data_IF_906937000053
#
_entry.id   IF_906937000053
#
_cell.length_a   1.000
_cell.length_b   1.000
_cell.length_c   1.000
_cell.angle_alpha   90.00
_cell.angle_beta   90.00
_cell.angle_gamma   90.00
#
_symmetry.space_group_name_H-M   'P 1'
#
loop_
_entity.id
_entity.type
_entity.pdbx_description
1 polymer ?
#
# COMPACT_ATOMS: atom_id res chain seq x y z
N UNK A 1 -11.68 18.37 16.05
CA UNK A 1 -10.59 17.57 14.88
C UNK A 1 -10.22 19.26 14.80
N UNK A 2 -9.13 19.37 14.79
CA UNK A 2 -7.68 20.25 13.98
C UNK A 2 -8.68 20.74 12.89
N UNK A 3 -8.67 22.22 12.50
CA UNK A 3 -8.99 22.93 11.33
C UNK A 3 -8.23 22.40 10.20
N UNK A 4 -7.02 22.58 10.28
CA UNK A 4 -6.25 21.68 9.04
C UNK A 4 -6.09 20.55 8.63
N UNK A 5 -7.02 19.30 9.57
CA UNK A 5 -7.15 17.96 9.22
C UNK A 5 -8.17 17.72 8.62
N UNK A 6 -9.40 18.50 8.84
CA UNK A 6 -10.85 18.65 8.44
C UNK A 6 -10.16 19.46 6.91
N UNK A 7 -10.18 20.19 6.81
CA UNK A 7 -9.59 20.61 5.43
C UNK A 7 -8.78 19.94 4.79
N UNK A 8 -7.90 19.23 4.82
CA UNK A 8 -7.24 18.23 4.47
C UNK A 8 -8.17 17.00 3.81
N UNK A 9 -8.85 16.56 4.47
CA UNK A 9 -9.84 15.19 4.13
C UNK A 9 -10.79 16.21 3.66
N UNK A 10 -11.47 17.32 3.28
CA UNK A 10 -12.47 17.98 2.69
C UNK A 10 -11.94 18.07 1.12
N UNK A 11 -10.87 18.39 0.88
CA UNK A 11 -10.47 18.60 -0.24
C UNK A 11 -9.54 17.19 -0.63
N UNK A 12 -9.50 16.64 0.02
CA UNK A 12 -8.83 14.81 -0.44
C UNK A 12 -10.28 13.89 -0.71
N UNK A 13 -11.36 14.62 -0.08
CA UNK A 13 -12.88 14.12 -0.92
C UNK A 13 -13.13 14.30 -2.08
N UNK A 14 -13.03 16.07 -2.25
CA UNK A 14 -13.58 16.76 -3.09
C UNK A 14 -12.85 16.15 -4.47
N UNK A 15 -11.19 15.94 -4.59
CA UNK A 15 -10.54 15.51 -5.57
C UNK A 15 -11.10 14.22 -5.82
N UNK A 16 -11.39 13.27 -4.89
CA UNK A 16 -11.90 11.89 -5.52
C UNK A 16 -13.41 12.19 -6.04
N UNK A 17 -13.94 13.12 -5.78
CA UNK A 17 -15.28 13.24 -5.94
C UNK A 17 -15.48 13.76 -7.10
N UNK A 18 -14.14 14.85 -7.97
CA UNK A 18 -13.51 15.05 -9.05
C UNK A 18 -13.31 14.13 -9.60
N UNK A 19 -12.55 13.81 -9.40
CA UNK A 19 -11.68 12.29 -10.25
C UNK A 19 -13.14 11.24 -10.58
N UNK A 20 -13.70 11.19 -10.06
CA UNK A 20 -15.13 10.08 -9.89
C UNK A 20 -16.10 10.52 -11.08
N UNK A 21 -16.54 12.30 -10.59
CA UNK A 21 -16.96 12.47 -11.87
C UNK A 21 -16.52 12.77 -13.71
N UNK A 22 -14.85 13.45 -13.62
CA UNK A 22 -14.48 13.13 -14.53
C UNK A 22 -14.17 11.59 -15.21
N UNK A 23 -13.85 10.62 -14.50
CA UNK A 23 -13.69 9.08 -14.53
C UNK A 23 -14.59 8.40 -14.58
N UNK A 24 -16.24 8.53 -14.76
CA UNK A 24 -17.27 7.62 -14.10
C UNK A 24 -17.45 7.05 -15.38
N UNK A 25 -17.17 6.80 -16.71
CA UNK A 25 -16.93 6.34 -17.96
C UNK A 25 -15.77 5.30 -17.66
N UNK A 26 -15.04 5.02 -16.81
CA UNK A 26 -13.75 4.57 -17.07
C UNK A 26 -13.65 3.19 -16.75
N UNK A 27 -13.81 2.09 -17.22
CA UNK A 27 -13.89 0.95 -16.88
C UNK A 27 -12.52 0.09 -18.26
N UNK A 28 -12.31 -1.21 -17.11
CA UNK A 28 -11.08 -2.04 -17.87
C UNK A 28 -11.79 -2.94 -18.26
N UNK A 29 -11.88 -3.67 -19.50
CA UNK A 29 -12.07 -4.91 -19.88
C UNK A 29 -11.76 -5.93 -18.62
N UNK A 30 -10.86 -5.72 -18.19
CA UNK A 30 -10.35 -6.86 -17.27
C UNK A 30 -11.49 -7.18 -16.10
N UNK A 31 -12.47 -5.98 -16.06
CA UNK A 31 -13.76 -5.36 -15.09
C UNK A 31 -14.47 -6.67 -15.25
N UNK A 32 -14.85 -7.28 -16.78
CA UNK A 32 -15.45 -7.87 -17.47
C UNK A 32 -15.48 -9.33 -16.87
N UNK A 33 -14.27 -9.97 -16.72
CA UNK A 33 -13.67 -10.72 -16.64
C UNK A 33 -14.55 -11.01 -14.75
N UNK A 34 -14.26 -10.10 -14.14
CA UNK A 34 -14.68 -10.46 -12.47
C UNK A 34 -15.93 -10.46 -12.35
N UNK A 35 -16.68 -9.46 -13.40
CA UNK A 35 -18.28 -9.22 -13.03
C UNK A 35 -18.77 -11.24 -13.95
N UNK A 36 -17.99 -11.83 -14.97
CA UNK A 36 -18.30 -13.06 -15.58
C UNK A 36 -18.35 -13.87 -14.50
N UNK A 37 -17.18 -14.14 -13.24
CA UNK A 37 -17.06 -14.64 -12.41
C UNK A 37 -18.16 -14.63 -11.53
N UNK A 38 -18.34 -13.58 -11.36
CA UNK A 38 -19.38 -12.98 -9.90
C UNK A 38 -21.26 -13.29 -10.44
N UNK A 39 -20.59 -13.42 -11.66
CA UNK A 39 -22.69 -13.88 -12.40
C UNK A 39 -22.55 -15.47 -11.92
N UNK A 40 -21.61 -15.90 -12.88
CA UNK A 40 -21.52 -17.62 -12.51
C UNK A 40 -21.87 -17.99 -11.24
N UNK A 41 -20.87 -17.31 -10.36
CA UNK A 41 -21.11 -17.72 -8.84
C UNK A 41 -22.86 -17.24 -8.46
N UNK A 42 -23.09 -16.21 -9.16
CA UNK A 42 -24.30 -16.11 -8.51
C UNK A 42 -25.89 -16.72 -8.69
N UNK A 43 -25.21 -16.68 -10.06
CA UNK A 43 -26.25 -17.82 -10.79
C UNK A 43 -26.52 -19.67 -10.93
N UNK A 44 -25.44 -19.63 -10.99
CA UNK A 44 -25.07 -21.28 -10.82
C UNK A 44 -24.58 -21.67 -10.01
N UNK A 45 -23.60 -21.23 -8.84
CA UNK A 45 -22.94 -21.75 -7.32
C UNK A 45 -21.45 -22.14 -8.45
N UNK A 46 -21.18 -21.24 -9.68
CA UNK A 46 -19.91 -21.92 -9.79
C UNK A 46 -18.80 -20.52 -9.86
N UNK A 47 -17.97 -20.78 -9.24
CA UNK A 47 -16.62 -19.65 -9.21
C UNK A 47 -15.46 -20.46 -10.51
N UNK A 48 -16.37 -20.00 -11.77
CA UNK A 48 -15.81 -20.06 -13.42
C UNK A 48 -16.12 -18.93 -14.22
N UNK A 49 -15.14 -18.80 -15.66
CA UNK A 49 -15.46 -18.04 -16.57
C UNK A 49 -16.61 -18.90 -17.58
N UNK A 50 -15.97 -19.90 -17.96
CA UNK A 50 -16.94 -20.97 -18.51
C UNK A 50 -18.09 -21.50 -17.74
N UNK A 51 -19.12 -21.61 -18.07
CA UNK A 51 -19.80 -22.51 -16.94
C UNK A 51 -19.41 -24.48 -17.18
N UNK A 52 -19.42 -25.09 -16.31
CA UNK A 52 -19.02 -26.02 -16.68
C UNK A 52 -17.51 -26.95 -16.66
N UNK A 53 -16.70 -25.81 -17.28
CA UNK A 53 -15.72 -26.00 -16.94
C UNK A 53 -14.32 -24.92 -15.99
N UNK A 54 -14.37 -25.62 -14.63
CA UNK A 54 -13.74 -24.87 -13.60
C UNK A 54 -12.30 -24.32 -13.40
N UNK A 55 -12.21 -23.37 -14.06
CA UNK A 55 -10.57 -22.48 -14.48
C UNK A 55 -10.44 -21.76 -13.55
N UNK A 56 -9.27 -21.93 -12.89
CA UNK A 56 -8.79 -20.89 -11.73
C UNK A 56 -8.10 -19.67 -12.70
N UNK A 57 -9.17 -19.08 -13.50
CA UNK A 57 -8.26 -17.55 -14.21
C UNK A 57 -8.32 -16.93 -13.12
N UNK A 58 -9.44 -16.30 -12.17
CA UNK A 58 -9.07 -15.30 -11.73
C UNK A 58 -8.50 -15.34 -9.91
N UNK A 59 -7.64 -13.97 -10.55
CA UNK A 59 -6.39 -14.26 -9.14
C UNK A 59 -7.03 -12.95 -7.84
N UNK A 60 -7.95 -12.48 -8.12
CA UNK A 60 -9.30 -11.67 -6.84
C UNK A 60 -10.48 -12.41 -6.67
N UNK A 61 -9.87 -13.35 -5.92
CA UNK A 61 -11.31 -14.00 -5.26
C UNK A 61 -12.34 -13.45 -4.11
N UNK A 62 -11.14 -12.09 -3.27
CA UNK A 62 -12.18 -11.37 -2.51
C UNK A 62 -13.01 -10.36 -3.12
N UNK A 63 -12.42 -9.64 -4.08
CA UNK A 63 -13.18 -8.77 -5.21
C UNK A 63 -14.29 -9.42 -5.94
N UNK A 64 -14.19 -10.72 -6.20
CA UNK A 64 -15.48 -11.67 -6.90
C UNK A 64 -16.17 -11.46 -5.76
N UNK A 65 -16.19 -12.22 -4.45
CA UNK A 65 -16.87 -12.38 -3.86
C UNK A 65 -17.88 -11.40 -3.19
N UNK A 66 -17.06 -9.96 -2.95
CA UNK A 66 -17.58 -8.86 -2.99
C UNK A 66 -18.74 -8.22 -4.15
N UNK A 67 -18.32 -8.18 -5.20
CA UNK A 67 -18.95 -8.04 -6.02
C UNK A 67 -20.49 -8.93 -5.89
N UNK A 68 -20.31 -10.19 -5.79
CA UNK A 68 -21.04 -11.19 -5.63
C UNK A 68 -22.53 -11.07 -4.48
N UNK A 69 -21.71 -10.36 -3.06
CA UNK A 69 -22.24 -10.05 -2.35
C UNK A 69 -23.46 -8.65 -2.69
N UNK A 70 -22.83 -7.60 -3.15
CA UNK A 70 -23.46 -6.20 -4.07
C UNK A 70 -24.37 -6.56 -5.36
N UNK A 71 -24.46 -7.87 -5.96
CA UNK A 71 -25.28 -7.97 -6.41
C UNK A 71 -26.19 -8.72 -5.82
N UNK A 72 -26.45 -9.53 -4.87
CA UNK A 72 -27.22 -9.77 -4.39
C UNK A 72 -27.89 -9.19 -3.61
N UNK A 73 -27.98 -7.92 -3.11
CA UNK A 73 -28.57 -6.77 -2.79
C UNK A 73 -29.01 -6.17 -3.74
N UNK A 74 -28.79 -6.33 -5.00
CA UNK A 74 -29.48 -5.75 -6.03
C UNK A 74 -28.91 -5.16 -6.97
N UNK A 75 -28.00 -4.38 -6.50
CA UNK A 75 -26.86 -3.64 -7.36
C UNK A 75 -26.71 -4.56 -8.56
N UNK A 76 -26.96 -3.63 -10.30
CA UNK A 76 -26.60 -3.41 -11.27
C UNK A 76 -24.70 -3.96 -11.26
N UNK A 77 -24.32 -4.54 -12.19
CA UNK A 77 -23.25 -5.61 -12.20
C UNK A 77 -22.08 -4.58 -12.12
N UNK A 78 -22.08 -3.26 -13.26
CA UNK A 78 -21.59 -2.51 -13.01
C UNK A 78 -21.10 -1.37 -11.86
N UNK A 79 -22.38 -1.05 -11.34
CA UNK A 79 -22.95 -0.35 -10.26
C UNK A 79 -22.22 -0.90 -9.27
N UNK A 80 -22.35 -2.01 -8.83
CA UNK A 80 -21.54 -2.54 -7.70
C UNK A 80 -19.93 -2.73 -7.88
N UNK A 81 -19.22 -3.05 -9.16
CA UNK A 81 -17.78 -2.95 -8.64
C UNK A 81 -17.39 -1.16 -8.87
N UNK A 82 -18.53 -0.34 -9.74
CA UNK A 82 -17.54 1.28 -9.32
C UNK A 82 -17.94 1.54 -7.87
N UNK A 83 -19.00 1.26 -7.23
CA UNK A 83 -19.13 1.26 -5.62
C UNK A 83 -18.32 0.83 -4.99
N UNK A 84 -18.06 -0.67 -5.08
CA UNK A 84 -16.66 -0.75 -4.52
C UNK A 84 -15.34 -0.57 -4.25
N UNK A 85 -15.35 0.01 -6.17
CA UNK A 85 -13.96 0.50 -5.78
C UNK A 85 -14.10 2.36 -5.06
N UNK A 86 -14.85 2.73 -5.01
CA UNK A 86 -15.32 4.19 -4.85
C UNK A 86 -14.99 4.21 -3.22
N UNK A 87 -15.69 3.05 -2.71
CA UNK A 87 -15.57 2.90 -0.91
C UNK A 87 -14.49 2.07 -0.69
N UNK A 88 -13.74 1.23 -1.45
CA UNK A 88 -12.55 0.99 -1.00
C UNK A 88 -11.64 2.61 -0.98
N UNK A 89 -11.69 3.39 -2.02
CA UNK A 89 -11.09 4.66 -2.46
C UNK A 89 -11.24 5.58 -1.49
N UNK A 90 -12.19 5.83 -0.80
CA UNK A 90 -12.86 6.97 0.02
C UNK A 90 -12.27 5.90 1.49
N UNK A 91 -12.55 4.80 2.07
CA UNK A 91 -11.81 3.84 3.08
C UNK A 91 -9.97 4.39 2.85
N UNK A 92 -9.48 4.20 1.71
CA UNK A 92 -7.93 4.48 1.76
C UNK A 92 -7.53 5.79 2.24
N UNK A 93 -8.63 6.85 1.86
CA UNK A 93 -8.03 8.22 2.10
C UNK A 93 -8.19 8.90 4.11
N UNK A 94 -9.32 7.59 4.54
CA UNK A 94 -9.73 7.52 5.90
C UNK A 94 -8.27 7.25 6.65
N UNK A 95 -8.13 6.11 6.00
CA UNK A 95 -6.60 5.27 6.65
C UNK A 95 -5.76 5.76 6.66
N UNK A 96 -5.46 6.52 5.64
CA UNK A 96 -4.48 7.07 5.11
C UNK A 96 -4.22 8.78 6.02
N UNK A 97 -5.37 9.36 6.07
CA UNK A 97 -5.51 10.49 7.48
C UNK A 97 -5.09 9.94 8.80
N UNK A 98 -5.24 8.68 9.15
CA UNK A 98 -5.20 8.11 10.60
C UNK A 98 -3.77 7.93 10.76
N UNK A 99 -3.15 7.48 9.93
CA UNK A 99 -1.94 6.80 9.89
C UNK A 99 -0.72 8.13 9.97
N UNK A 100 -1.07 9.54 9.35
CA UNK A 100 -0.49 10.69 9.10
C UNK A 100 -0.75 11.43 10.21
N UNK A 101 -1.96 11.29 11.23
CA UNK A 101 -1.90 11.78 12.50
C UNK A 101 -1.07 11.00 13.82
N UNK A 102 -0.93 9.56 13.54
CA UNK A 102 -0.46 9.23 14.55
C UNK A 102 1.32 8.61 13.77
N UNK A 103 1.73 9.02 13.03
CA UNK A 103 3.53 8.66 12.37
C UNK A 103 3.84 10.45 12.84
N UNK A 104 4.77 10.24 13.23
CA UNK A 104 6.36 11.13 13.60
C UNK A 104 6.18 11.91 12.90
N UNK A 105 5.07 12.95 12.02
CA UNK A 105 5.12 13.76 10.97
C UNK A 105 4.85 15.26 11.58
N UNK A 106 5.22 16.61 11.26
CA UNK A 106 5.09 17.93 12.16
C UNK A 106 3.33 17.91 11.57
N UNK A 107 2.39 18.10 12.17
CA UNK A 107 0.79 18.45 11.96
C UNK A 107 0.49 19.47 10.50
N UNK A 108 1.21 20.27 10.06
CA UNK A 108 0.98 21.54 9.35
C UNK A 108 1.25 20.38 7.71
N UNK A 109 2.20 19.33 7.88
CA UNK A 109 2.05 18.20 6.92
C UNK A 109 1.31 17.81 6.14
N UNK A 110 0.58 17.36 7.28
CA UNK A 110 -0.54 16.01 7.47
C UNK A 110 -1.69 16.33 6.14
N UNK A 111 -2.39 17.68 5.99
CA UNK A 111 -3.55 17.54 4.89
C UNK A 111 -2.62 17.83 3.74
N UNK A 112 -1.71 18.20 3.67
CA UNK A 112 -1.05 18.22 2.22
C UNK A 112 -0.37 16.62 1.82
N UNK A 113 0.41 16.08 2.93
CA UNK A 113 0.57 14.78 2.58
C UNK A 113 -0.34 14.11 2.03
N UNK A 114 -1.77 14.16 2.44
CA UNK A 114 -3.39 13.58 2.34
C UNK A 114 -3.51 14.36 1.07
N UNK A 115 -3.35 15.31 0.63
CA UNK A 115 -3.93 15.85 -0.46
C UNK A 115 -2.97 15.15 -1.75
N UNK A 116 -1.64 15.46 -1.42
CA UNK A 116 -0.89 14.18 -2.48
C UNK A 116 -1.34 12.80 -2.68
N UNK A 117 -1.80 11.67 -1.37
CA UNK A 117 -2.36 10.60 -1.64
C UNK A 117 -3.64 10.57 -2.74
N UNK A 118 -4.54 11.89 -2.72
CA UNK A 118 -5.57 12.20 -3.45
C UNK A 118 -5.34 12.32 -4.73
N UNK A 119 -4.14 13.47 -4.93
CA UNK A 119 -3.69 13.97 -6.14
C UNK A 119 -2.83 12.92 -6.97
N UNK A 120 -2.95 11.59 -6.60
CA UNK A 120 -2.08 10.61 -7.23
C UNK A 120 -3.01 9.90 -8.66
N UNK A 121 -2.80 9.75 -9.96
CA UNK A 121 -3.10 9.94 -11.07
C UNK A 121 -3.68 8.64 -11.23
N UNK A 122 -2.62 7.52 -10.69
CA UNK A 122 -2.97 6.04 -10.94
C UNK A 122 -4.05 5.95 -9.56
N UNK A 123 -3.71 6.44 -8.58
CA UNK A 123 -5.00 5.94 -7.44
C UNK A 123 -6.46 6.40 -7.79
N UNK A 124 -6.50 7.57 -8.29
CA UNK A 124 -7.66 8.57 -8.74
C UNK A 124 -8.42 7.33 -10.36
N UNK A 125 -7.53 7.12 -11.53
CA UNK A 125 -8.07 6.11 -12.80
C UNK A 125 -8.07 4.63 -11.99
N UNK A 126 -7.77 4.58 -10.77
CA UNK A 126 -7.83 2.96 -10.74
C UNK A 126 -8.91 2.75 -9.48
N UNK A 127 -9.85 4.07 -8.42
CA UNK A 127 -10.75 4.08 -7.59
C UNK A 127 -11.99 3.79 -8.84
N UNK A 128 -12.18 3.98 -10.01
CA UNK A 128 -13.34 4.11 -10.57
C UNK A 128 -13.49 2.71 -11.69
N UNK A 129 -11.81 1.94 -12.03
CA UNK A 129 -11.79 1.34 -12.78
C UNK A 129 -12.83 -0.48 -12.92
N UNK A 130 -13.31 0.00 -11.23
CA UNK A 130 -13.95 -1.73 -11.71
C UNK A 130 -13.15 -2.64 -11.61
N UNK A 131 -11.70 -2.50 -11.13
CA UNK A 131 -10.96 -3.75 -10.83
C UNK A 131 -11.06 -3.04 -8.80
N UNK A 132 -10.11 -4.32 -8.34
CA UNK A 132 -9.83 -4.83 -6.66
C UNK A 132 -8.82 -3.55 -6.43
N UNK A 133 -8.07 -3.15 -7.14
CA UNK A 133 -6.90 -2.04 -6.68
C UNK A 133 -7.02 -1.15 -6.05
N UNK A 134 -7.90 -0.47 -6.03
CA UNK A 134 -8.51 0.52 -4.57
C UNK A 134 -8.40 -0.51 -3.36
N UNK A 135 -9.37 -1.46 -3.12
CA UNK A 135 -8.99 -2.48 -2.16
C UNK A 135 -7.62 -3.23 -1.90
N UNK A 136 -6.52 -3.63 -2.82
CA UNK A 136 -5.57 -3.58 -2.66
C UNK A 136 -4.64 -2.93 -1.93
N UNK A 137 -4.56 -1.38 -2.62
CA UNK A 137 -3.76 -0.01 -1.62
C UNK A 137 -4.58 0.45 -0.49
N UNK A 138 -5.82 0.12 -0.14
CA UNK A 138 -6.68 0.63 1.01
C UNK A 138 -5.38 -0.94 2.22
N UNK A 139 -5.47 -2.11 1.44
CA UNK A 139 -5.11 -3.19 2.37
C UNK A 139 -3.75 -3.17 2.58
N UNK A 140 -2.73 -2.32 1.78
CA UNK A 140 -1.51 -2.37 1.82
C UNK A 140 -1.18 -1.05 3.28
N UNK A 141 -2.18 0.06 3.23
CA UNK A 141 -2.13 0.94 4.09
C UNK A 141 -2.46 0.38 5.44
N UNK A 142 -3.92 -0.57 5.57
CA UNK A 142 -4.20 -1.12 6.77
C UNK A 142 -2.90 -2.35 7.53
N UNK A 143 -2.18 -2.70 6.35
CA UNK A 143 -0.83 -3.19 7.00
C UNK A 143 0.08 -2.84 7.70
N UNK A 144 0.29 -1.28 7.35
CA UNK A 144 1.18 -0.27 8.06
C UNK A 144 0.73 0.16 9.56
N UNK A 145 -0.46 0.01 9.78
CA UNK A 145 -0.88 -0.02 11.09
C UNK A 145 -0.30 -0.22 12.20
N UNK A 146 0.32 -1.11 12.18
CA UNK A 146 1.54 -1.81 13.71
C UNK A 146 2.58 -0.63 14.04
N UNK A 147 2.65 -0.16 12.56
CA UNK A 147 4.09 1.14 12.91
C UNK A 147 3.72 2.17 13.74
N UNK A 148 2.43 2.63 12.76
CA UNK A 148 1.46 3.99 13.63
C UNK A 148 0.81 3.94 15.17
N UNK A 149 0.33 2.51 16.01
CA UNK A 149 -0.04 2.06 16.67
C UNK A 149 1.22 2.19 17.80
N UNK A 150 0.46 2.68 19.18
CA UNK A 150 1.45 3.05 20.20
C UNK A 150 1.77 1.24 20.92
N UNK A 151 0.41 0.65 20.91
CA UNK A 151 0.09 -0.68 21.60
C UNK A 151 0.50 -1.72 20.94
N UNK A 152 0.16 -3.06 21.47
CA UNK A 152 0.63 -4.28 20.91
C UNK A 152 0.09 -4.48 19.25
N UNK A 153 1.37 -4.89 19.03
CA UNK A 153 0.65 -5.34 17.59
C UNK A 153 -0.75 -6.41 17.65
N UNK A 154 -1.56 -6.48 17.18
CA UNK A 154 -2.85 -7.71 17.25
C UNK A 154 -2.57 -8.28 15.88
N UNK A 155 -1.34 -9.58 16.31
CA UNK A 155 -0.93 -10.07 15.11
C UNK A 155 -2.04 -10.83 14.25
N UNK A 156 -3.01 -11.64 14.91
CA UNK A 156 -4.05 -12.22 14.35
C UNK A 156 -4.41 -11.08 13.18
N UNK A 157 -5.28 -9.81 14.34
CA UNK A 157 -6.20 -8.96 12.82
C UNK A 157 -5.00 -8.95 11.59
N UNK A 158 -3.97 -8.58 12.06
CA UNK A 158 -2.39 -8.09 10.77
C UNK A 158 -2.53 -9.28 10.14
N UNK A 159 -2.62 -10.90 10.19
CA UNK A 159 -2.71 -11.79 9.12
C UNK A 159 -4.08 -12.11 8.75
N UNK A 160 -4.72 -11.75 9.33
CA UNK A 160 -6.13 -11.78 8.84
C UNK A 160 -6.58 -10.89 7.46
N UNK A 161 -5.39 -9.77 7.73
CA UNK A 161 -5.69 -8.57 7.14
C UNK A 161 -4.47 -9.30 5.50
N UNK A 162 -3.51 -9.32 6.33
CA UNK A 162 -2.78 -10.10 5.19
C UNK A 162 -3.48 -11.08 4.01
N UNK A 163 -4.12 -11.88 4.74
CA UNK A 163 -5.07 -12.92 4.09
C UNK A 163 -5.97 -12.64 2.82
N UNK A 164 -7.08 -11.64 3.67
CA UNK A 164 -7.52 -10.64 2.51
C UNK A 164 -6.62 -10.43 1.77
N UNK A 165 -5.96 -9.52 1.70
CA UNK A 165 -5.02 -9.05 0.99
C UNK A 165 -4.59 -9.73 -0.09
N UNK A 166 -4.17 -11.18 0.15
CA UNK A 166 -3.61 -12.14 -0.21
C UNK A 166 -4.90 -12.57 -1.68
N UNK A 167 -5.85 -12.82 -0.70
CA UNK A 167 -7.39 -12.76 -2.07
C UNK A 167 -7.68 -12.06 -2.76
N UNK A 168 -7.32 -10.46 -2.48
CA UNK A 168 -7.50 -9.30 -3.10
C UNK A 168 -6.80 -8.90 -4.65
N UNK A 169 -5.48 -9.89 -4.23
CA UNK A 169 -4.53 -9.68 -5.14
C UNK A 169 -2.91 -10.07 -4.79
N UNK A 170 -2.13 -10.93 -5.68
CA UNK A 170 -0.90 -11.65 -5.35
C UNK A 170 0.59 -10.70 -5.00
N UNK A 171 0.73 -9.90 -5.62
CA UNK A 171 1.36 -8.60 -4.78
C UNK A 171 1.38 -8.28 -2.97
N UNK A 172 -0.02 -8.60 -2.83
CA UNK A 172 0.01 -8.70 -1.23
C UNK A 172 0.49 -9.77 -0.39
N UNK A 173 -0.02 -10.74 -0.88
CA UNK A 173 0.73 -12.32 -0.96
C UNK A 173 1.89 -12.11 -0.59
N UNK A 174 2.82 -11.90 -1.58
CA UNK A 174 4.50 -11.49 -1.55
C UNK A 174 4.78 -10.48 -0.56
N UNK A 175 4.17 -9.31 -0.32
CA UNK A 175 4.93 -8.01 0.09
C UNK A 175 4.19 -8.06 1.74
N UNK A 176 3.61 -8.07 2.30
CA UNK A 176 2.98 -8.73 3.64
C UNK A 176 3.82 -9.09 4.67
N UNK A 177 4.11 -10.32 3.90
CA UNK A 177 5.22 -10.99 5.27
C UNK A 177 6.85 -10.35 5.26
N UNK A 178 7.01 -9.56 3.87
CA UNK A 178 7.81 -8.87 4.04
C UNK A 178 8.27 -7.77 5.21
N UNK A 179 7.53 -7.39 5.57
CA UNK A 179 7.03 -6.57 6.46
C UNK A 179 7.71 -6.96 8.18
N UNK A 180 7.54 -8.41 8.07
CA UNK A 180 7.49 -9.29 9.40
C UNK A 180 8.79 -8.57 10.37
N UNK A 181 9.80 -9.01 9.28
CA UNK A 181 11.22 -8.83 10.11
C UNK A 181 11.04 -7.22 11.18
N UNK A 182 10.36 -6.40 10.07
CA UNK A 182 10.85 -4.86 10.58
C UNK A 182 9.93 -4.67 11.45
N UNK A 183 8.51 -5.54 11.84
CA UNK A 183 7.55 -5.53 12.62
C UNK A 183 7.86 -6.03 13.88
N UNK A 184 8.69 -6.99 13.64
CA UNK A 184 8.54 -7.65 14.86
C UNK A 184 10.69 -7.13 15.43
N UNK A 185 10.87 -6.80 14.72
CA UNK A 185 11.91 -5.50 15.41
C UNK A 185 11.22 -4.54 16.26
N UNK A 186 10.50 -3.82 16.11
CA UNK A 186 9.57 -2.57 16.22
C UNK A 186 9.28 -3.02 17.52
N UNK A 187 8.01 -4.15 17.58
CA UNK A 187 7.87 -4.97 18.50
C UNK A 187 8.63 -4.75 19.72
N UNK A 188 9.71 -5.51 19.45
CA UNK A 188 11.03 -6.09 20.45
C UNK A 188 11.22 -5.17 21.07
N UNK A 189 11.69 -3.88 20.23
CA UNK A 189 12.13 -2.10 20.54
C UNK A 189 11.11 -1.87 21.88
N UNK A 190 10.07 -2.18 21.23
CA UNK A 190 8.86 -1.31 22.13
C UNK A 190 8.29 -2.52 23.16
N UNK A 191 8.62 -3.55 23.24
CA UNK A 191 8.01 -4.38 23.87
C UNK A 191 8.75 -5.66 24.45
N UNK A 192 9.78 -5.62 25.13
CA UNK A 192 11.62 -6.90 25.01
C UNK A 192 10.79 -8.52 25.14
N UNK A 193 9.72 -8.38 25.76
CA UNK A 193 9.05 -9.36 26.96
C UNK A 193 7.97 -10.00 25.91
N UNK A 194 7.69 -9.93 24.57
CA UNK A 194 7.06 -10.51 23.54
C UNK A 194 7.66 -11.66 23.26
N UNK A 195 7.24 -12.73 22.93
CA UNK A 195 7.97 -13.92 21.97
C UNK A 195 7.74 -13.73 20.35
N UNK A 196 8.80 -13.80 19.49
CA UNK A 196 8.51 -13.56 18.49
C UNK A 196 7.96 -14.89 17.81
N UNK A 197 7.85 -16.07 18.17
CA UNK A 197 7.52 -17.20 17.53
C UNK A 197 6.23 -17.16 17.78
N UNK A 198 5.46 -16.52 18.57
CA UNK A 198 4.25 -16.40 19.29
C UNK A 198 3.31 -15.66 18.55
N UNK A 199 3.88 -14.50 18.16
CA UNK A 199 3.59 -13.25 17.11
C UNK A 199 3.60 -14.12 15.34
N UNK A 200 4.34 -14.83 15.13
CA UNK A 200 4.38 -15.18 13.92
C UNK A 200 3.22 -16.46 13.89
N UNK A 201 3.02 -17.20 15.14
CA UNK A 201 2.09 -18.30 15.41
C UNK A 201 0.78 -18.00 14.62
N UNK A 202 0.59 -16.23 15.44
CA UNK A 202 -0.73 -15.66 15.53
C UNK A 202 -0.97 -14.97 13.89
N UNK A 203 0.01 -14.85 13.25
CA UNK A 203 -0.23 -14.27 12.05
C UNK A 203 -0.25 -15.40 11.27
N UNK A 204 0.24 -16.19 11.09
CA UNK A 204 -0.22 -17.88 10.65
C UNK A 204 -1.55 -18.17 10.81
N UNK A 205 -2.50 -18.19 11.93
CA UNK A 205 -3.64 -18.39 12.07
C UNK A 205 -4.49 -17.43 11.36
N UNK A 206 -3.95 -15.98 12.08
CA UNK A 206 -5.18 -15.10 11.19
C UNK A 206 -4.99 -15.00 9.74
N UNK A 207 -3.63 -15.24 8.89
CA UNK A 207 -3.83 -15.44 7.68
C UNK A 207 -4.85 -17.08 7.26
N UNK A 208 -4.58 -18.32 8.09
CA UNK A 208 -5.06 -19.12 7.67
C UNK A 208 -6.81 -19.31 7.86
N UNK A 209 -7.13 -18.26 8.96
CA UNK A 209 -8.76 -18.48 9.08
C UNK A 209 -9.48 -17.48 8.11
N UNK A 210 -8.34 -17.30 7.01
CA UNK A 210 -8.99 -16.64 5.77
C UNK A 210 -8.91 -16.64 4.16
N UNK A 211 -7.76 -16.73 4.30
CA UNK A 211 -7.24 -17.57 3.05
C UNK A 211 -6.90 -18.59 2.46
N UNK A 212 -7.39 -19.78 4.00
CA UNK A 212 -7.12 -21.31 3.89
C UNK A 212 -8.17 -22.06 3.75
N UNK A 213 -9.43 -21.51 3.89
CA UNK A 213 -10.73 -21.54 3.05
C UNK A 213 -10.63 -21.78 1.61
N UNK A 214 -10.17 -20.56 1.01
CA UNK A 214 -10.36 -20.56 -0.09
C UNK A 214 -8.90 -21.66 -1.02
N UNK A 215 -8.19 -21.87 0.01
CA UNK A 215 -7.13 -22.33 -0.63
C UNK A 215 -7.42 -24.13 -1.00
N UNK A 216 -8.03 -24.70 -0.04
CA UNK A 216 -8.51 -25.88 0.10
C UNK A 216 -9.97 -26.15 -1.15
N UNK A 217 -10.47 -24.93 -1.20
CA UNK A 217 -11.05 -24.50 -1.92
C UNK A 217 -10.95 -24.92 -3.52
N UNK A 218 -10.45 -23.70 -3.72
CA UNK A 218 -9.24 -24.51 -5.17
C UNK A 218 -8.45 -25.50 -5.05
N UNK A 219 -8.10 -25.76 -4.21
CA UNK A 219 -7.47 -26.99 -4.54
C UNK A 219 -8.22 -28.19 -4.68
N UNK A 220 -9.41 -28.29 -4.50
CA UNK A 220 -10.60 -29.40 -4.70
C UNK A 220 -11.33 -29.66 -5.83
N UNK A 221 -11.08 -28.11 -6.36
CA UNK A 221 -12.26 -27.34 -7.42
C UNK A 221 -11.15 -27.34 -8.74
N UNK A 222 -10.28 -26.69 -8.82
CA UNK A 222 -9.44 -26.85 -9.82
C UNK A 222 -8.04 -27.19 -9.93
N UNK A 223 -7.99 -28.14 -9.15
CA UNK A 223 -6.51 -29.27 -8.97
C UNK A 223 -5.87 -28.19 -8.13
N UNK A 224 -5.38 -27.08 -8.46
CA UNK A 224 -4.83 -26.07 -8.08
C UNK A 224 -4.67 -24.65 -7.01
N UNK A 225 -3.66 -24.71 -6.02
CA UNK A 225 -4.03 -23.75 -5.20
C UNK A 225 -3.42 -22.04 -5.53
N UNK A 226 -2.65 -22.16 -6.51
CA UNK A 226 -2.80 -20.89 -7.17
C UNK A 226 -3.37 -20.73 -8.03
N UNK A 227 -3.89 -19.02 -8.79
CA UNK A 227 -4.26 -19.27 -9.99
C UNK A 227 -3.36 -19.54 -11.64
N UNK A 228 -3.77 -19.82 -12.62
CA UNK A 228 -3.30 -20.49 -13.31
C UNK A 228 -3.13 -19.39 -14.83
N UNK A 229 -3.70 -17.85 -14.41
CA UNK A 229 -3.21 -16.94 -14.89
C UNK A 229 -1.87 -16.00 -13.95
N UNK A 230 -1.70 -16.53 -13.24
CA UNK A 230 -0.27 -16.09 -12.73
C UNK A 230 0.87 -16.88 -12.96
N UNK A 231 0.60 -18.39 -13.15
CA UNK A 231 1.54 -18.66 -13.62
C UNK A 231 1.95 -18.37 -15.46
N UNK A 232 0.69 -18.35 -16.26
CA UNK A 232 0.80 -17.76 -17.76
C UNK A 232 1.57 -16.14 -18.10
N UNK A 233 1.31 -15.65 -16.76
CA UNK A 233 1.58 -13.71 -17.02
C UNK A 233 3.31 -13.58 -16.67
N UNK A 234 3.96 -14.66 -16.33
CA UNK A 234 5.45 -15.14 -16.04
C UNK A 234 6.57 -15.93 -16.85
N UNK A 235 7.52 -14.98 -17.00
CA UNK A 235 8.39 -16.01 -17.64
C UNK A 235 9.14 -17.33 -16.58
N UNK A 236 10.06 -18.10 -16.92
CA UNK A 236 10.69 -18.33 -16.19
C UNK A 236 11.04 -17.38 -15.44
N UNK A 237 12.12 -17.81 -14.23
CA UNK A 237 12.55 -16.57 -13.17
C UNK A 237 14.26 -16.65 -14.34
N UNK A 238 14.28 -15.10 -14.88
CA UNK A 238 15.57 -15.45 -16.08
C UNK A 238 16.59 -14.50 -15.05
N UNK A 239 17.35 -14.42 -14.37
CA UNK A 239 18.74 -13.61 -13.70
C UNK A 239 19.25 -13.09 -14.71
N UNK A 240 18.80 -12.91 -15.87
CA UNK A 240 19.87 -12.11 -16.80
C UNK A 240 19.96 -10.46 -16.45
N UNK A 241 21.01 -9.96 -16.16
CA UNK A 241 21.61 -8.96 -15.59
C UNK A 241 21.16 -7.95 -16.72
N UNK A 242 21.45 -8.45 -17.94
CA UNK A 242 21.29 -6.87 -19.02
C UNK A 242 19.13 -6.66 -18.88
N UNK A 243 18.49 -7.81 -19.19
CA UNK A 243 17.24 -8.05 -19.24
C UNK A 243 16.51 -7.40 -17.84
N UNK A 244 17.41 -7.50 -16.82
CA UNK A 244 17.01 -7.29 -15.34
C UNK A 244 16.77 -5.75 -15.31
N UNK A 245 18.07 -4.80 -16.05
CA UNK A 245 18.26 -3.73 -15.93
C UNK A 245 17.25 -2.90 -17.10
N UNK A 246 17.47 -3.71 -17.99
CA UNK A 246 16.00 -2.92 -19.28
C UNK A 246 14.53 -2.73 -18.66
N UNK A 247 14.15 -4.26 -17.75
CA UNK A 247 12.67 -4.14 -17.19
C UNK A 247 12.63 -2.92 -16.18
N UNK A 248 13.67 -2.90 -15.05
CA UNK A 248 13.91 -2.48 -13.99
C UNK A 248 13.65 -0.76 -15.01
N UNK A 249 14.38 -0.49 -15.32
CA UNK A 249 14.23 0.55 -16.42
C UNK A 249 13.29 1.71 -17.04
N UNK A 250 12.68 0.46 -17.28
CA UNK A 250 10.93 0.76 -17.80
C UNK A 250 10.11 0.71 -16.68
N UNK A 251 10.29 0.28 -15.71
CA UNK A 251 9.49 0.47 -14.73
C UNK A 251 9.92 2.02 -13.98
N UNK A 252 11.30 2.25 -13.64
CA UNK A 252 11.17 3.41 -12.98
C UNK A 252 10.99 4.45 -14.15
N UNK A 253 10.46 4.53 -15.33
CA UNK A 253 10.67 5.19 -16.77
C UNK A 253 9.32 5.69 -16.00
N UNK A 254 8.20 4.89 -16.33
CA UNK A 254 6.68 4.36 -15.82
C UNK A 254 6.54 5.64 -14.62
N UNK A 255 7.30 4.94 -13.52
CA UNK A 255 6.94 5.67 -12.06
C UNK A 255 7.31 7.38 -12.24
N UNK A 256 8.35 7.35 -12.86
CA UNK A 256 8.76 8.62 -13.16
C UNK A 256 8.20 9.84 -13.81
N UNK A 257 7.17 9.23 -15.22
CA UNK A 257 6.73 9.72 -16.15
C UNK A 257 4.93 10.27 -14.94
N UNK A 258 4.97 9.45 -14.61
CA UNK A 258 3.44 9.85 -13.46
C UNK A 258 3.75 10.49 -12.06
N UNK A 259 4.65 10.02 -11.43
CA UNK A 259 4.93 10.47 -9.99
C UNK A 259 5.64 11.23 -10.22
N UNK A 260 6.93 11.69 -11.27
CA UNK A 260 8.18 12.21 -10.81
C UNK A 260 8.37 13.63 -10.49
N UNK A 261 6.48 14.43 -10.72
CA UNK A 261 5.83 15.20 -9.44
C UNK A 261 5.96 15.15 -8.07
N UNK A 262 5.42 14.11 -7.45
CA UNK A 262 5.34 13.60 -6.53
C UNK A 262 7.13 13.41 -6.17
N UNK A 263 7.82 13.00 -6.61
CA UNK A 263 8.83 12.47 -6.31
C UNK A 263 9.95 13.60 -6.63
N UNK A 264 9.86 14.25 -7.09
CA UNK A 264 10.48 15.91 -7.15
C UNK A 264 10.29 16.69 -6.13
N UNK A 265 8.81 16.78 -5.42
CA UNK A 265 8.19 17.81 -4.39
C UNK A 265 8.55 17.21 -4.01
N UNK A 266 8.77 15.92 -3.24
CA UNK A 266 9.57 15.47 -1.61
C UNK A 266 11.01 16.00 -2.10
N UNK A 267 12.22 16.07 -2.98
CA UNK A 267 13.15 15.97 -3.14
C UNK A 267 13.50 17.71 -2.63
N UNK A 268 11.89 18.64 -3.25
CA UNK A 268 12.37 19.78 -3.11
C UNK A 268 11.87 20.31 -1.89
N UNK A 269 11.03 19.55 -1.47
CA UNK A 269 10.84 19.72 0.06
C UNK A 269 12.22 19.61 1.18
N UNK A 270 12.55 18.74 0.36
CA UNK A 270 14.10 18.31 1.35
C UNK A 270 15.42 19.05 0.49
N UNK A 271 15.33 19.78 -0.53
CA UNK A 271 16.49 20.52 -0.76
C UNK A 271 16.31 22.06 -0.65
N UNK A 272 15.07 22.46 -0.45
CA UNK A 272 14.91 23.91 -0.37
C UNK A 272 15.09 23.92 1.31
N UNK A 273 14.45 23.05 2.37
CA UNK A 273 15.15 23.07 3.46
C UNK A 273 16.68 22.87 3.94
N UNK A 274 17.07 21.98 2.96
CA UNK A 274 18.87 21.82 3.11
C UNK A 274 19.59 23.29 2.84
N UNK A 275 19.18 23.82 1.59
CA UNK A 275 19.55 25.24 1.27
C UNK A 275 19.51 26.49 2.56
N UNK A 276 18.15 26.55 3.00
CA UNK A 276 17.89 27.41 4.04
C UNK A 276 18.80 27.38 5.21
N UNK A 277 19.18 26.12 5.35
CA UNK A 277 20.26 25.88 6.53
C UNK A 277 21.40 25.80 5.90
N UNK A 278 22.15 25.71 5.25
CA UNK A 278 23.93 25.76 4.45
C UNK A 278 24.35 27.52 5.18
N UNK A 279 23.65 28.03 5.20
CA UNK A 279 23.79 29.62 6.01
C UNK A 279 23.75 30.01 7.61
N UNK A 280 24.17 28.48 8.14
CA UNK A 280 24.48 28.78 9.43
C UNK A 280 24.90 27.39 9.94
N UNK A 281 26.04 27.02 9.50
CA UNK A 281 26.67 25.52 9.94
C UNK A 281 27.64 25.55 11.17
N UNK A 282 27.58 25.38 12.62
CA UNK A 282 28.98 24.60 13.06
C UNK A 282 28.17 23.24 14.19
N UNK A 283 28.90 22.67 14.32
CA UNK A 283 29.27 20.94 14.89
C UNK A 283 27.67 20.22 15.70
N UNK A 284 28.05 19.02 15.93
CA UNK A 284 27.50 18.33 16.69
C UNK A 284 26.35 17.22 16.88
N UNK A 285 26.74 15.93 17.34
CA UNK A 285 26.12 14.48 17.54
C UNK A 285 24.91 13.92 16.85
N UNK A 286 25.10 12.44 16.74
CA UNK A 286 24.14 12.04 15.63
C UNK A 286 23.33 11.08 16.48
N UNK A 287 22.11 11.56 16.92
CA UNK A 287 20.82 10.65 17.18
C UNK A 287 20.30 10.03 16.37
N UNK A 288 19.94 8.51 15.74
CA UNK A 288 19.52 7.79 15.46
C UNK A 288 18.69 7.97 15.18
N UNK A 289 17.70 7.64 13.83
CA UNK A 289 16.60 7.26 13.49
C UNK A 289 15.36 6.84 14.09
N UNK A 290 14.13 7.55 14.77
CA UNK A 290 13.34 6.77 15.23
C UNK A 290 13.05 5.47 15.18
N UNK A 291 12.86 4.71 15.64
CA UNK A 291 12.15 2.74 15.69
C UNK A 291 11.18 2.71 14.52
N UNK A 292 10.06 3.94 14.78
CA UNK A 292 9.16 3.97 13.94
C UNK A 292 9.21 4.33 12.20
N UNK A 293 10.40 5.40 12.37
CA UNK A 293 10.85 6.02 10.88
C UNK A 293 11.75 4.82 9.86
N UNK A 294 12.59 4.05 11.15
CA UNK A 294 13.30 3.07 10.55
C UNK A 294 12.33 2.18 10.04
N UNK A 295 11.51 1.70 10.90
CA UNK A 295 10.37 0.30 10.76
C UNK A 295 9.81 0.87 9.29
N UNK A 296 9.51 1.75 8.89
CA UNK A 296 8.62 2.12 7.79
C UNK A 296 9.74 2.37 6.45
N UNK A 297 10.73 3.12 6.77
CA UNK A 297 11.87 3.19 5.69
C UNK A 297 12.42 1.80 5.14
N UNK A 298 12.30 1.00 5.81
CA UNK A 298 12.71 -0.56 5.86
C UNK A 298 11.60 -1.59 5.11
N UNK A 299 10.58 -1.26 5.86
CA UNK A 299 9.17 -1.49 5.14
C UNK A 299 9.25 -1.30 3.96
N UNK A 300 8.86 -0.20 3.40
CA UNK A 300 8.93 0.26 2.30
C UNK A 300 9.92 0.17 1.26
N UNK A 301 11.53 0.34 1.43
CA UNK A 301 12.19 -0.13 0.64
C UNK A 301 12.29 -1.64 0.15
N UNK A 302 11.89 -2.29 0.94
CA UNK A 302 11.81 -4.46 0.89
C UNK A 302 10.75 -4.48 0.19
N UNK A 303 9.04 -3.20 0.21
CA UNK A 303 8.54 -3.87 -0.37
C UNK A 303 8.87 -3.54 -1.81
N UNK A 304 9.10 -2.35 -2.45
CA UNK A 304 9.64 -1.30 -3.35
C UNK A 304 11.30 -2.65 -4.59
N UNK A 305 11.83 -3.17 -3.50
CA UNK A 305 12.89 -3.74 -4.05
C UNK A 305 11.74 -5.27 -4.39
N UNK A 306 11.22 -6.06 -3.61
CA UNK A 306 10.96 -7.14 -4.03
C UNK A 306 9.57 -6.92 -5.03
N UNK A 307 8.46 -5.53 -5.11
CA UNK A 307 7.85 -5.72 -6.16
C UNK A 307 8.46 -5.54 -7.36
N UNK A 308 9.39 -4.07 -7.68
CA UNK A 308 9.98 -4.28 -8.58
C UNK A 308 11.50 -5.11 -9.06
N UNK A 309 11.71 -5.23 -8.12
CA UNK A 309 12.88 -6.46 -8.42
C UNK A 309 12.31 -7.53 -9.13
N UNK A 310 11.30 -8.28 -8.46
CA UNK A 310 10.77 -9.26 -8.82
C UNK A 310 10.02 -9.79 -10.09
N UNK A 311 10.12 -8.36 -10.34
CA UNK A 311 8.98 -8.47 -11.98
C UNK A 311 9.98 -7.76 -12.99
N UNK A 312 11.13 -7.51 -12.56
CA UNK A 312 12.65 -6.91 -13.53
C UNK A 312 12.95 -8.86 -13.18
N UNK A 313 13.21 -9.43 -12.24
CA UNK A 313 13.35 -10.81 -12.59
C UNK A 313 12.32 -12.05 -13.06
N UNK A 314 11.32 -11.93 -13.41
CA UNK A 314 10.13 -12.42 -14.13
C UNK A 314 9.98 -11.65 -15.63
N UNK A 315 10.57 -10.44 -15.74
CA UNK A 315 10.02 -9.88 -17.00
C UNK A 315 8.62 -9.32 -17.31
N UNK A 316 8.31 -9.15 -15.99
CA UNK A 316 7.00 -8.54 -15.93
C UNK A 316 6.81 -7.47 -17.31
N UNK A 317 5.90 -7.27 -17.97
CA UNK A 317 4.93 -5.78 -18.59
C UNK A 317 4.38 -5.01 -17.25
N UNK A 318 5.14 -4.64 -16.79
CA UNK A 318 5.09 -3.56 -15.43
C UNK A 318 3.83 -2.83 -16.46
N UNK A 319 2.11 -2.37 -15.71
CA UNK A 319 1.22 -1.40 -15.93
C UNK A 319 0.81 -0.87 -14.39
N UNK A 320 0.50 0.00 -14.32
CA UNK A 320 -0.19 0.92 -12.93
C UNK A 320 0.15 0.38 -11.86
N UNK A 321 -1.19 -0.46 -12.24
CA UNK A 321 -2.10 -1.05 -11.03
C UNK A 321 -1.75 -2.16 -10.46
N UNK A 322 -0.52 -2.73 -10.96
CA UNK A 322 1.02 -3.56 -10.20
C UNK A 322 1.14 -2.86 -9.30
N UNK A 323 1.93 -1.24 -9.07
CA UNK A 323 2.81 -0.64 -8.55
C UNK A 323 1.96 -0.18 -7.80
N UNK A 324 0.98 0.62 -8.01
CA UNK A 324 -0.18 1.45 -7.28
C UNK A 324 0.11 1.17 -5.71
N UNK A 325 -0.19 -0.14 -5.49
CA UNK A 325 -0.36 -0.58 -3.95
C UNK A 325 0.79 0.35 -2.93
N UNK A 326 2.09 0.31 -3.49
CA UNK A 326 2.98 0.72 -3.33
C UNK A 326 3.18 2.36 -2.96
N UNK A 327 2.04 3.16 -3.72
CA UNK A 327 2.88 4.86 -3.90
C UNK A 327 2.67 5.39 -2.26
N UNK A 328 1.08 5.28 -1.68
CA UNK A 328 0.84 5.66 -0.71
C UNK A 328 2.20 5.08 0.66
N UNK A 329 2.57 4.01 0.99
CA UNK A 329 3.44 3.62 1.32
C UNK A 329 4.77 4.38 1.31
N UNK A 330 5.18 4.45 0.44
CA UNK A 330 6.66 5.18 0.15
C UNK A 330 6.60 6.33 -0.28
N UNK A 331 5.36 7.46 -0.07
CA UNK A 331 4.98 9.03 0.27
C UNK A 331 5.33 9.08 1.78
N UNK A 332 4.50 8.14 2.54
CA UNK A 332 4.54 7.75 4.22
C UNK A 332 5.90 7.83 4.66
N UNK A 333 6.65 6.41 4.01
CA UNK A 333 8.05 6.19 4.80
C UNK A 333 8.64 7.52 4.02
N UNK A 334 8.86 8.42 2.85
CA UNK A 334 9.66 9.14 2.79
C UNK A 334 9.19 10.53 3.27
N UNK A 335 8.07 11.04 3.76
CA UNK A 335 7.69 12.06 4.61
C UNK A 335 8.27 11.78 5.80
N UNK A 336 8.07 10.85 6.49
CA UNK A 336 8.71 10.58 7.81
C UNK A 336 10.37 10.59 7.92
N UNK A 337 10.95 9.95 6.83
CA UNK A 337 12.07 9.70 6.91
C UNK A 337 12.80 11.45 6.85
N UNK A 338 12.27 12.25 5.81
CA UNK A 338 12.24 13.71 6.23
C UNK A 338 12.08 14.37 6.89
N UNK A 339 11.06 14.12 7.71
CA UNK A 339 10.64 14.41 8.96
C UNK A 339 11.16 14.50 10.19
N UNK A 340 11.67 13.14 10.10
CA UNK A 340 13.18 12.32 11.15
C UNK A 340 14.58 13.55 10.90
N UNK A 341 14.71 13.27 9.48
CA UNK A 341 15.78 14.36 9.55
C UNK A 341 16.26 16.20 9.57
N UNK A 342 14.69 16.24 9.82
CA UNK A 342 14.43 17.66 10.30
C UNK A 342 14.48 18.33 11.61
N UNK A 343 13.94 17.44 12.12
CA UNK A 343 13.69 17.11 13.36
C UNK A 343 15.91 17.05 14.45
N UNK A 344 16.16 16.23 13.57
CA UNK A 344 17.59 15.94 14.01
C UNK A 344 18.56 17.07 14.28
N UNK A 345 18.34 18.04 12.82
CA UNK A 345 19.24 19.33 13.14
C UNK A 345 18.12 20.45 13.93
N UNK A 346 17.27 19.95 14.25
CA UNK A 346 16.46 21.59 14.83
C UNK A 346 17.14 21.84 16.58
N UNK A 347 17.65 20.07 17.12
CA UNK A 347 17.64 20.31 18.59
C UNK A 347 18.89 20.63 18.28
N UNK A 348 19.82 21.05 17.13
CA UNK A 348 21.35 21.55 17.69
C UNK A 348 21.37 23.13 17.72
N UNK A 349 20.27 23.97 17.67
CA UNK A 349 20.01 25.08 17.43
C UNK A 349 20.10 25.54 18.84
N UNK A 350 19.23 25.00 19.76
CA UNK A 350 18.99 25.19 21.37
C UNK A 350 19.68 25.19 22.03
N UNK A 351 20.75 24.25 22.04
CA UNK A 351 21.96 23.53 22.91
C UNK A 351 23.17 24.92 22.93
N UNK A 352 23.48 24.98 21.49
CA UNK A 352 24.56 26.31 21.05
C UNK A 352 23.81 27.63 22.35
N UNK A 353 22.64 27.87 21.93
CA UNK A 353 22.70 28.97 23.06
C UNK A 353 22.17 29.17 24.44
N UNK A 354 22.64 27.83 24.69
CA UNK A 354 22.25 27.80 26.56
C UNK A 354 23.78 27.95 26.99
N UNK A 355 25.01 27.09 26.08
CA UNK A 355 26.51 27.38 26.21
C UNK A 355 26.79 29.32 26.15
N UNK A 356 25.91 29.78 25.40
CA UNK A 356 26.70 31.21 25.07
C UNK A 356 25.93 32.46 26.47
N UNK A 357 24.95 31.80 26.81
CA UNK A 357 24.88 32.34 27.91
C UNK A 357 24.87 32.21 29.61
N UNK A 358 25.68 30.91 29.74
CA UNK A 358 26.14 30.81 30.66
C UNK A 358 27.30 30.94 30.87
N UNK A 359 28.34 31.75 29.85
CA UNK A 359 29.56 32.23 29.42
C UNK A 359 29.97 33.66 29.60
N UNK A 360 28.41 34.13 29.72
CA UNK A 360 28.04 35.84 29.88
C UNK A 360 27.44 35.80 31.26
#
# INVERSE_FOLDING_TARGET
MDRARLTGLILAFAVLALGAALLWDYVTDDTWIHLRYARNLLERGEYTFNPGDPTYGSTSPLWVFSLVFLMKLGLAPLAAARSLGLVAAAAKLIVADRLLVRLPLPAGWRPWLLLLVALDAWFLRWALSGMETPLAELLMLVLLGPVAASGPIAWVAWGATWGLGSLARPEIALLAPCALPWLLWLQRRRHPGRSALASLAKVGLGWLMVAGPWLVYARSVFGRMIPGTAAAKSYPLQLSPAEMVEYLARTIQQLAAVQGVLWLALVFVAAGFWLDRRRGLAGGDGKTFGPRALALGAIAATWLVVLVGGYSAKQVWTISRYVSPLLAPLLLAMAVLAGAMLRRQGSRGTAGRRVVAAAA
#
